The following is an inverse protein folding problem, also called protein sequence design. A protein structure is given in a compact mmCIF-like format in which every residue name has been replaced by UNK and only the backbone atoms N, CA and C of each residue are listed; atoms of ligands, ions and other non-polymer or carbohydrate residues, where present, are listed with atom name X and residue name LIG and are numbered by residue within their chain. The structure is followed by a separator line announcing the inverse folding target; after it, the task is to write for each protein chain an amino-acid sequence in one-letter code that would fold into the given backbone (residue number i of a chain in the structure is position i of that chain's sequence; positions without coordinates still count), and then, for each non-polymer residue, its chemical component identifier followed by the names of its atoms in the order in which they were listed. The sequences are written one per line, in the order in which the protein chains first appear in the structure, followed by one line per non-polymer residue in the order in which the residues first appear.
data_IF_942167095429
#
_entry.id   IF_942167095429
#
_cell.length_a   1.000
_cell.length_b   1.000
_cell.length_c   1.000
_cell.angle_alpha   90.00
_cell.angle_beta   90.00
_cell.angle_gamma   90.00
#
_symmetry.space_group_name_H-M   'P 1'
#
loop_
_entity.id
_entity.type
_entity.pdbx_description
1 polymer ?
#
# COMPACT_ATOMS: atom_id res chain seq x y z
N UNK A 1 -54.92 48.24 -57.82
CA UNK A 1 -54.85 49.59 -57.97
C UNK A 1 -56.08 50.05 -56.92
N UNK A 2 -56.17 51.21 -56.24
CA UNK A 2 -57.26 51.30 -55.14
C UNK A 2 -56.59 51.11 -53.73
N UNK A 3 -55.98 51.69 -53.06
CA UNK A 3 -55.85 52.40 -51.56
C UNK A 3 -56.38 53.72 -51.89
N UNK A 4 -57.66 54.58 -50.62
CA UNK A 4 -56.71 54.73 -49.77
C UNK A 4 -57.79 54.33 -48.79
N UNK A 5 -58.49 54.63 -47.50
CA UNK A 5 -57.67 55.84 -46.69
C UNK A 5 -57.92 55.05 -45.04
N UNK A 6 -57.12 55.17 -44.11
CA UNK A 6 -56.97 56.58 -43.08
C UNK A 6 -57.76 57.27 -42.20
N UNK A 7 -57.92 57.22 -41.41
CA UNK A 7 -58.58 58.20 -40.25
C UNK A 7 -58.01 58.59 -39.40
N UNK A 8 -57.98 59.47 -38.85
CA UNK A 8 -56.31 60.04 -38.06
C UNK A 8 -56.58 60.18 -36.46
N UNK A 9 -56.26 60.03 -35.41
CA UNK A 9 -55.71 60.94 -34.28
C UNK A 9 -55.00 59.91 -33.55
N UNK A 10 -53.65 60.30 -33.63
CA UNK A 10 -52.67 61.61 -32.75
C UNK A 10 -53.34 62.00 -31.62
N UNK A 11 -52.65 62.13 -30.73
CA UNK A 11 -51.06 62.59 -30.52
C UNK A 11 -50.32 61.79 -28.71
N UNK A 12 -49.21 61.46 -28.54
CA UNK A 12 -47.86 61.86 -27.89
C UNK A 12 -48.25 63.02 -27.00
N UNK A 13 -47.25 62.67 -25.71
CA UNK A 13 -45.67 62.28 -25.75
C UNK A 13 -44.81 62.55 -24.43
N UNK A 14 -43.81 62.41 -24.25
CA UNK A 14 -43.11 62.84 -23.22
C UNK A 14 -43.50 62.19 -21.72
N UNK A 15 -42.16 61.45 -21.03
CA UNK A 15 -40.54 61.38 -21.11
C UNK A 15 -40.55 61.21 -19.56
N UNK A 16 -39.32 60.53 -18.96
CA UNK A 16 -37.91 60.08 -20.12
C UNK A 16 -36.99 59.16 -19.19
N UNK A 17 -36.28 57.91 -19.71
CA UNK A 17 -35.01 57.49 -19.31
C UNK A 17 -34.30 57.06 -18.26
N UNK A 18 -34.64 55.90 -17.97
CA UNK A 18 -33.29 55.36 -17.31
C UNK A 18 -32.97 53.95 -17.59
N UNK A 19 -31.93 53.44 -18.24
CA UNK A 19 -31.26 52.00 -18.41
C UNK A 19 -31.47 50.65 -18.28
N UNK A 20 -31.03 50.05 -19.39
CA UNK A 20 -30.41 48.52 -19.17
C UNK A 20 -31.78 47.26 -18.98
N UNK A 21 -31.78 46.52 -19.87
CA UNK A 21 -31.26 45.08 -20.74
C UNK A 21 -30.11 43.76 -19.68
N UNK A 22 -30.50 42.87 -20.21
CA UNK A 22 -29.99 41.36 -20.03
C UNK A 22 -30.67 40.52 -18.59
N UNK A 23 -31.69 39.64 -18.74
CA UNK A 23 -31.09 38.27 -17.96
C UNK A 23 -32.04 37.87 -18.11
N UNK A 24 -32.66 36.55 -19.47
CA UNK A 24 -33.02 35.37 -18.91
C UNK A 24 -32.21 34.37 -20.54
N UNK A 25 -30.79 34.30 -20.09
CA UNK A 25 -30.01 33.31 -20.74
C UNK A 25 -29.78 32.28 -19.42
N UNK A 26 -30.04 32.54 -18.22
CA UNK A 26 -29.52 31.12 -17.03
C UNK A 26 -30.20 29.95 -17.17
N UNK A 27 -31.40 29.76 -17.68
CA UNK A 27 -31.99 28.31 -17.70
C UNK A 27 -30.87 27.48 -17.66
N UNK A 28 -30.06 27.44 -19.14
CA UNK A 28 -30.27 26.46 -20.20
C UNK A 28 -28.72 26.64 -19.71
N UNK A 29 -27.59 27.23 -19.51
CA UNK A 29 -26.76 26.95 -18.99
C UNK A 29 -26.38 26.60 -17.17
N UNK A 30 -27.65 26.83 -16.40
CA UNK A 30 -27.93 25.86 -14.70
C UNK A 30 -28.29 24.85 -15.28
N UNK A 31 -28.91 24.13 -16.58
CA UNK A 31 -29.40 23.17 -16.51
C UNK A 31 -28.20 21.54 -17.11
N UNK A 32 -27.26 22.30 -18.15
CA UNK A 32 -26.09 22.33 -18.97
C UNK A 32 -24.77 22.07 -17.62
N UNK A 33 -24.45 23.10 -16.74
CA UNK A 33 -23.78 22.69 -15.18
C UNK A 33 -24.66 21.46 -14.60
N UNK A 34 -25.82 21.36 -13.97
CA UNK A 34 -26.55 20.72 -13.35
C UNK A 34 -26.38 19.36 -13.48
N UNK A 35 -26.30 18.82 -15.30
CA UNK A 35 -26.24 17.90 -16.07
C UNK A 35 -24.48 17.73 -16.08
N UNK A 36 -23.43 18.42 -16.17
CA UNK A 36 -21.91 18.32 -15.90
C UNK A 36 -22.00 18.02 -14.37
N UNK A 37 -22.67 18.15 -13.31
CA UNK A 37 -22.24 18.04 -11.73
C UNK A 37 -22.91 16.50 -11.73
N UNK A 38 -24.04 16.41 -12.66
CA UNK A 38 -24.97 14.76 -11.78
C UNK A 38 -24.19 14.10 -13.09
N UNK A 39 -23.43 14.22 -13.78
CA UNK A 39 -22.39 13.27 -14.49
C UNK A 39 -20.92 13.30 -13.33
N UNK A 40 -21.14 13.48 -12.51
CA UNK A 40 -20.30 12.81 -11.18
C UNK A 40 -20.34 11.67 -10.96
N UNK A 41 -21.15 11.25 -11.82
CA UNK A 41 -21.10 9.19 -11.34
C UNK A 41 -21.65 8.75 -9.86
N UNK A 42 -22.62 9.45 -9.88
CA UNK A 42 -23.07 8.83 -8.34
C UNK A 42 -24.18 7.45 -8.40
N UNK A 43 -22.74 6.68 -7.89
CA UNK A 43 -23.26 5.20 -7.75
C UNK A 43 -22.24 4.54 -7.96
N UNK A 44 -20.92 4.67 -8.58
CA UNK A 44 -19.73 3.67 -8.53
C UNK A 44 -19.34 3.88 -7.41
N UNK A 45 -19.20 2.62 -6.96
CA UNK A 45 -17.68 2.98 -5.37
C UNK A 45 -16.52 3.43 -5.68
N UNK A 46 -16.04 4.00 -5.26
CA UNK A 46 -14.52 4.70 -5.49
C UNK A 46 -13.84 3.05 -5.58
N UNK A 47 -13.08 3.20 -6.84
CA UNK A 47 -12.63 1.70 -7.43
C UNK A 47 -10.63 2.35 -7.09
N UNK A 48 -9.90 1.64 -6.26
CA UNK A 48 -8.73 1.83 -5.47
C UNK A 48 -7.69 0.68 -6.32
N UNK A 49 -6.35 1.39 -7.21
CA UNK A 49 -5.58 1.26 -7.98
C UNK A 49 -4.36 0.42 -7.20
N UNK A 50 -3.59 -0.43 -7.20
CA UNK A 50 -2.10 -0.68 -6.67
C UNK A 50 -1.26 -0.83 -8.39
N UNK A 51 -0.20 -0.21 -8.45
CA UNK A 51 0.18 0.05 -9.78
C UNK A 51 2.43 0.22 -8.95
N UNK A 52 2.72 -1.11 -9.87
CA UNK A 52 3.81 -0.93 -10.02
C UNK A 52 4.34 -0.34 -11.37
N UNK A 53 5.49 0.87 -11.96
CA UNK A 53 5.62 1.84 -12.53
C UNK A 53 7.33 1.73 -12.69
N UNK A 54 7.64 1.79 -13.98
CA UNK A 54 9.46 2.56 -14.26
C UNK A 54 8.98 3.93 -15.18
N UNK A 55 9.83 4.75 -14.62
CA UNK A 55 9.80 6.01 -15.63
C UNK A 55 10.74 6.18 -16.80
N UNK A 56 10.03 6.88 -17.76
CA UNK A 56 11.14 6.98 -19.34
C UNK A 56 12.15 7.81 -18.80
N UNK A 57 13.39 7.67 -19.12
CA UNK A 57 14.57 8.19 -18.74
C UNK A 57 15.33 8.97 -20.06
N UNK A 58 15.46 10.48 -20.42
CA UNK A 58 16.33 10.76 -21.31
C UNK A 58 17.60 9.88 -21.87
N UNK A 59 17.78 9.63 -22.89
CA UNK A 59 19.16 8.58 -23.24
C UNK A 59 19.46 8.94 -24.82
N UNK A 60 20.49 9.65 -24.83
CA UNK A 60 20.89 10.14 -26.10
C UNK A 60 21.39 8.80 -27.38
N UNK A 61 21.42 7.52 -26.54
CA UNK A 61 22.07 6.80 -27.21
C UNK A 61 20.65 5.99 -27.89
N UNK A 62 19.63 6.07 -27.31
CA UNK A 62 18.46 5.16 -27.60
C UNK A 62 17.82 5.76 -28.67
N UNK A 63 17.22 4.97 -29.73
CA UNK A 63 16.62 5.56 -31.31
C UNK A 63 15.23 6.62 -30.91
N UNK A 64 14.56 6.01 -29.81
CA UNK A 64 13.41 6.47 -29.64
C UNK A 64 13.83 8.08 -28.81
N UNK A 65 15.46 8.35 -28.25
CA UNK A 65 15.62 9.55 -27.44
C UNK A 65 15.36 9.04 -25.77
N UNK A 66 14.99 8.16 -25.83
CA UNK A 66 14.58 7.59 -23.84
C UNK A 66 14.58 6.27 -23.55
N UNK A 67 15.02 5.90 -22.59
CA UNK A 67 14.94 4.17 -22.14
C UNK A 67 14.15 3.86 -21.05
N UNK A 68 13.39 3.22 -20.54
CA UNK A 68 13.21 2.82 -19.21
C UNK A 68 14.29 2.94 -18.34
N UNK A 69 13.87 2.97 -16.98
CA UNK A 69 14.84 2.92 -15.85
C UNK A 69 14.41 1.50 -15.21
N UNK A 70 15.67 1.14 -14.55
CA UNK A 70 15.84 0.17 -14.14
C UNK A 70 15.16 0.09 -12.95
N UNK A 71 15.38 1.58 -12.07
CA UNK A 71 13.90 1.09 -10.49
C UNK A 71 12.97 1.40 -11.17
N UNK A 72 11.82 0.16 -10.18
CA UNK A 72 10.63 0.26 -10.23
C UNK A 72 10.16 1.20 -9.04
N UNK A 73 8.85 1.72 -9.19
CA UNK A 73 8.23 2.44 -8.63
C UNK A 73 7.12 2.27 -8.03
N UNK A 74 6.69 2.55 -7.47
CA UNK A 74 4.52 2.00 -6.66
C UNK A 74 4.21 2.62 -5.92
N UNK A 75 2.96 3.09 -6.57
CA UNK A 75 2.11 3.83 -6.27
C UNK A 75 0.41 2.79 -5.64
N UNK A 76 -0.26 3.94 -4.85
CA UNK A 76 -1.68 3.39 -4.54
C UNK A 76 -2.59 4.14 -4.67
N UNK A 77 -4.00 4.28 -4.74
CA UNK A 77 -5.38 5.71 -4.81
C UNK A 77 -5.87 5.17 -5.50
N UNK A 78 -7.13 6.20 -5.46
CA UNK A 78 -8.32 6.59 -6.23
C UNK A 78 -7.78 6.06 -7.45
N UNK A 79 -8.89 4.95 -8.52
CA UNK A 79 -8.31 4.98 -9.64
C UNK A 79 -9.11 6.68 -10.68
N UNK A 80 -9.94 7.08 -10.14
CA UNK A 80 -9.91 8.39 -11.32
C UNK A 80 -8.75 9.42 -10.34
N UNK A 81 -8.25 9.68 -9.41
CA UNK A 81 -7.06 10.55 -9.29
C UNK A 81 -6.09 10.98 -10.02
N UNK A 82 -5.86 12.03 -10.25
CA UNK A 82 -4.74 12.84 -11.41
C UNK A 82 -3.75 12.05 -10.87
N UNK A 83 -3.21 11.52 -9.52
CA UNK A 83 -2.13 10.89 -9.35
C UNK A 83 -2.19 9.50 -9.42
N UNK A 84 -2.64 9.27 -9.97
CA UNK A 84 -2.75 7.47 -10.99
C UNK A 84 -3.08 7.31 -12.11
N UNK A 85 -3.78 8.65 -12.59
CA UNK A 85 -3.93 8.44 -14.12
C UNK A 85 -3.13 8.67 -15.18
N UNK A 86 -1.98 9.89 -14.28
CA UNK A 86 -0.90 10.48 -15.02
C UNK A 86 0.28 9.30 -14.59
N UNK A 87 0.13 8.88 -13.56
CA UNK A 87 1.86 7.68 -13.48
C UNK A 87 0.89 6.58 -14.72
N UNK A 88 0.17 6.53 -14.97
CA UNK A 88 -0.41 5.02 -15.82
C UNK A 88 0.18 6.15 -17.46
N UNK A 89 -0.66 7.36 -17.61
CA UNK A 89 -0.37 8.13 -18.69
C UNK A 89 0.84 8.17 -19.17
N UNK A 90 2.00 8.27 -18.29
CA UNK A 90 3.14 8.70 -17.99
C UNK A 90 3.99 7.59 -18.32
N UNK A 91 4.07 6.11 -18.05
CA UNK A 91 4.69 5.06 -18.10
C UNK A 91 4.37 4.20 -19.22
N UNK A 92 2.84 4.54 -19.56
CA UNK A 92 2.33 3.47 -20.36
C UNK A 92 2.69 2.43 -20.33
N UNK A 93 3.31 1.68 -21.15
CA UNK A 93 3.16 -0.13 -21.20
C UNK A 93 4.44 -0.49 -19.93
N UNK A 94 4.89 0.60 -19.41
CA UNK A 94 6.06 0.28 -18.09
C UNK A 94 5.56 0.35 -16.92
N UNK A 95 4.17 1.04 -16.62
CA UNK A 95 3.22 0.38 -15.83
C UNK A 95 2.39 -1.11 -15.46
N UNK A 96 2.15 -1.74 -14.37
CA UNK A 96 1.79 -2.86 -13.94
C UNK A 96 0.64 -2.87 -13.32
N UNK A 97 -0.73 -2.91 -13.26
CA UNK A 97 -1.61 -3.14 -12.30
C UNK A 97 -1.79 -4.04 -11.49
N UNK A 98 -1.34 -4.39 -10.06
CA UNK A 98 -1.21 -4.97 -9.42
C UNK A 98 -2.14 -5.43 -8.88
N UNK A 99 -3.31 -4.42 -8.31
CA UNK A 99 -4.41 -4.74 -8.36
C UNK A 99 -5.22 -3.48 -8.64
N UNK A 100 -6.62 -4.02 -8.78
CA UNK A 100 -8.05 -3.16 -9.06
C UNK A 100 -8.58 -3.39 -8.58
N UNK A 101 -9.90 -2.79 -7.65
CA UNK A 101 -11.44 -3.17 -6.66
C UNK A 101 -11.59 -1.97 -6.00
N UNK A 102 -12.50 -2.44 -5.29
CA UNK A 102 -13.70 -1.66 -4.33
C UNK A 102 -12.30 -1.50 -2.73
N UNK A 103 -11.54 -2.01 -2.20
CA UNK A 103 -11.03 -2.37 -0.92
C UNK A 103 -9.30 -1.37 -1.43
N UNK A 104 -9.65 -0.57 -0.71
CA UNK A 104 -8.27 0.80 -0.71
C UNK A 104 -7.14 0.07 0.24
N UNK A 105 -7.51 -1.00 1.62
CA UNK A 105 -6.57 -1.06 2.40
C UNK A 105 -6.04 -2.12 1.85
N UNK A 106 -6.34 -3.38 0.87
CA UNK A 106 -6.04 -4.01 -0.09
C UNK A 106 -5.01 -3.42 -0.94
N UNK A 107 -5.57 -2.47 -1.66
CA UNK A 107 -4.75 -1.41 -2.46
C UNK A 107 -3.59 -1.33 -2.06
N UNK A 108 -3.90 -0.62 -0.71
CA UNK A 108 -2.14 -0.45 -0.12
C UNK A 108 -1.59 -1.58 -0.08
N UNK A 109 -1.77 -2.32 0.88
CA UNK A 109 -1.38 -3.67 0.99
C UNK A 109 -0.45 -4.43 0.08
N UNK A 110 -1.34 -4.18 -0.76
CA UNK A 110 -0.46 -5.35 -2.16
C UNK A 110 0.51 -4.20 -2.93
N UNK A 111 0.40 -2.53 -2.98
CA UNK A 111 1.39 -1.99 -3.00
C UNK A 111 2.83 -2.16 -2.31
N UNK A 112 2.13 -2.17 -0.97
CA UNK A 112 3.68 -2.22 0.00
C UNK A 112 4.33 -3.41 0.07
N UNK A 113 3.17 -4.79 0.05
CA UNK A 113 3.38 -6.06 -0.34
C UNK A 113 4.49 -6.37 -1.95
N UNK A 114 4.38 -5.64 -2.72
CA UNK A 114 4.81 -5.66 -3.92
C UNK A 114 6.72 -4.77 -3.63
N UNK A 115 6.21 -3.88 -3.34
CA UNK A 115 7.74 -2.66 -3.05
C UNK A 115 8.56 -3.52 -2.02
N UNK A 116 7.96 -3.83 -0.86
CA UNK A 116 8.77 -4.80 -0.15
C UNK A 116 9.35 -5.62 -0.43
N UNK A 117 8.96 -6.55 -1.13
CA UNK A 117 9.40 -7.91 -2.15
C UNK A 117 10.90 -7.11 -2.94
N UNK A 118 10.33 -5.80 -3.93
CA UNK A 118 11.78 -5.28 -5.06
C UNK A 118 12.36 -4.56 -3.50
N UNK A 119 12.17 -4.14 -2.41
CA UNK A 119 13.90 -3.82 -1.96
C UNK A 119 14.11 -4.67 -0.83
N UNK A 120 13.69 -6.04 -0.65
CA UNK A 120 14.37 -6.86 -0.03
C UNK A 120 14.92 -7.91 -1.24
N UNK A 121 14.12 -8.08 -2.64
CA UNK A 121 15.49 -9.27 -3.37
C UNK A 121 15.03 -8.27 -4.73
N UNK A 122 15.24 -7.12 -5.22
CA UNK A 122 14.71 -6.28 -6.45
C UNK A 122 14.17 -6.61 -7.45
N UNK A 123 13.85 -6.56 -8.87
CA UNK A 123 12.98 -6.79 -10.04
C UNK A 123 12.42 -8.50 -9.84
N UNK A 124 11.12 -8.77 -9.20
CA UNK A 124 10.55 -10.14 -9.52
C UNK A 124 11.00 -10.67 -8.01
N UNK A 125 11.15 -9.68 -6.91
CA UNK A 125 11.77 -10.03 -5.53
C UNK A 125 10.43 -10.99 -4.73
N UNK A 126 9.44 -10.22 -4.96
CA UNK A 126 8.39 -10.61 -4.61
C UNK A 126 7.88 -11.64 -5.19
N UNK A 127 7.36 -12.14 -5.58
CA UNK A 127 7.21 -13.54 -6.48
C UNK A 127 7.95 -14.92 -5.87
N UNK A 128 9.54 -14.20 -6.10
CA UNK A 128 10.81 -15.22 -5.78
C UNK A 128 10.57 -15.38 -4.34
N UNK A 129 10.33 -14.29 -3.41
CA UNK A 129 10.02 -14.64 -2.17
C UNK A 129 8.73 -15.57 -1.59
N UNK A 130 7.85 -15.16 -2.11
CA UNK A 130 6.35 -16.39 -2.34
C UNK A 130 6.55 -17.30 -2.81
N UNK A 131 7.01 -17.78 -4.09
CA UNK A 131 7.91 -19.20 -3.94
C UNK A 131 8.25 -19.95 -2.84
N UNK A 132 9.38 -18.97 -2.07
CA UNK A 132 10.06 -19.90 -1.22
C UNK A 132 9.19 -20.10 0.20
N UNK A 133 8.55 -18.86 0.47
CA UNK A 133 7.76 -19.24 1.89
C UNK A 133 6.53 -19.45 2.23
N UNK A 134 6.00 -19.54 0.35
CA UNK A 134 4.76 -20.20 0.68
C UNK A 134 4.49 -21.17 -1.01
N UNK A 135 5.30 -22.46 -0.29
CA UNK A 135 5.26 -23.15 -1.89
C UNK A 135 4.51 -23.94 -1.76
N UNK A 136 3.15 -23.71 -1.54
CA UNK A 136 1.69 -24.58 -1.83
C UNK A 136 0.73 -23.38 -2.38
N UNK A 137 1.12 -21.70 -2.57
CA UNK A 137 0.95 -21.10 -3.81
C UNK A 137 -0.84 -20.76 -2.83
N UNK A 138 -0.96 -20.36 -1.64
CA UNK A 138 -2.14 -20.31 -0.85
C UNK A 138 -2.00 -19.08 -0.43
N UNK A 139 -1.46 -17.89 -0.99
CA UNK A 139 -1.73 -16.53 -0.56
C UNK A 139 -0.46 -15.89 -1.88
N UNK A 140 -1.26 -14.74 -2.24
CA UNK A 140 -1.22 -13.60 -3.29
C UNK A 140 -0.02 -12.57 -2.66
N UNK A 141 -0.31 -12.49 -1.58
CA UNK A 141 0.92 -11.64 -0.90
C UNK A 141 1.83 -11.38 0.15
N UNK A 142 3.14 -10.88 0.39
CA UNK A 142 4.00 -11.03 1.33
C UNK A 142 3.84 -10.77 2.85
N UNK A 143 2.59 -9.95 2.72
CA UNK A 143 2.11 -9.39 3.62
C UNK A 143 1.68 -10.32 4.60
N UNK A 144 0.58 -11.34 3.81
CA UNK A 144 -0.51 -12.64 4.55
C UNK A 144 0.63 -14.03 4.88
N UNK A 145 1.88 -13.77 4.73
CA UNK A 145 2.93 -14.73 5.51
C UNK A 145 2.30 -15.03 7.05
N UNK A 146 2.25 -16.12 6.90
CA UNK A 146 2.15 -16.39 8.60
C UNK A 146 2.81 -17.33 9.16
N UNK A 147 3.47 -17.61 10.70
CA UNK A 147 3.88 -18.51 11.36
C UNK A 147 3.93 -20.18 10.46
N UNK A 148 2.92 -20.32 9.96
CA UNK A 148 2.50 -21.66 9.41
C UNK A 148 3.35 -21.81 8.07
N UNK A 149 3.81 -20.87 7.29
CA UNK A 149 3.74 -20.52 6.22
C UNK A 149 5.78 -20.89 5.92
N UNK A 150 6.26 -19.84 7.26
CA UNK A 150 7.23 -20.00 7.66
C UNK A 150 7.80 -21.74 8.61
N UNK A 151 7.31 -21.95 8.98
CA UNK A 151 7.41 -23.60 9.80
C UNK A 151 7.35 -24.32 8.33
N UNK A 152 6.62 -24.48 7.50
CA UNK A 152 6.75 -25.06 6.61
C UNK A 152 7.81 -25.01 5.51
N UNK A 153 7.99 -23.43 5.37
CA UNK A 153 9.16 -23.10 4.31
C UNK A 153 10.54 -23.62 5.26
N UNK A 154 10.86 -23.81 5.70
CA UNK A 154 11.88 -23.93 6.92
C UNK A 154 12.09 -25.39 6.74
N UNK A 155 11.09 -26.48 6.87
CA UNK A 155 11.08 -27.99 7.14
C UNK A 155 11.49 -28.21 5.58
N UNK A 156 11.24 -27.78 4.61
CA UNK A 156 11.43 -28.25 3.56
C UNK A 156 13.00 -27.90 2.82
N UNK A 157 13.53 -27.03 3.26
CA UNK A 157 14.77 -25.97 3.17
C UNK A 157 16.05 -26.30 3.85
N UNK A 158 17.33 -27.22 2.62
CA UNK A 158 18.43 -27.23 2.74
C UNK A 158 18.63 -25.60 2.14
N UNK A 159 20.17 -25.79 3.04
CA UNK A 159 21.32 -24.42 2.75
C UNK A 159 21.51 -24.43 1.61
N UNK A 160 20.88 -24.29 0.76
CA UNK A 160 20.66 -23.48 -0.45
C UNK A 160 20.09 -22.29 -0.73
N UNK A 161 19.40 -22.07 0.51
CA UNK A 161 18.19 -20.92 0.75
C UNK A 161 18.99 -19.78 1.18
N UNK A 162 20.02 -19.80 1.73
CA UNK A 162 20.53 -18.35 2.63
C UNK A 162 20.33 -16.73 2.21
N UNK A 163 20.24 -16.81 1.12
CA UNK A 163 19.77 -15.60 0.84
C UNK A 163 18.30 -15.07 1.12
N UNK A 164 17.15 -16.51 1.10
CA UNK A 164 15.92 -15.64 1.75
C UNK A 164 16.20 -15.54 2.74
N UNK A 165 16.87 -16.14 4.09
CA UNK A 165 16.73 -16.02 4.96
C UNK A 165 17.65 -14.50 5.35
N UNK A 166 18.59 -14.14 4.90
CA UNK A 166 19.32 -13.02 4.72
C UNK A 166 18.12 -11.70 4.10
N UNK A 167 17.46 -12.12 3.30
CA UNK A 167 16.37 -10.95 3.21
C UNK A 167 15.38 -10.79 4.19
N UNK A 168 14.62 -12.51 4.54
CA UNK A 168 14.42 -11.97 6.07
C UNK A 168 14.87 -11.49 7.28
N UNK A 169 15.68 -11.78 6.99
CA UNK A 169 16.40 -10.46 8.48
C UNK A 169 16.11 -9.47 7.91
N UNK A 170 16.88 -8.66 6.74
CA UNK A 170 16.85 -7.42 6.22
C UNK A 170 14.84 -6.95 6.22
N UNK A 171 14.16 -7.49 6.20
CA UNK A 171 12.87 -7.26 6.34
C UNK A 171 12.59 -6.46 7.75
N UNK A 172 13.41 -7.24 8.94
CA UNK A 172 12.97 -6.85 10.30
C UNK A 172 14.06 -5.67 10.61
N UNK A 173 15.05 -5.30 9.90
CA UNK A 173 16.30 -4.80 10.68
C UNK A 173 16.22 -3.23 9.81
N UNK A 174 16.15 -2.06 10.64
CA UNK A 174 16.17 -0.71 9.86
C UNK A 174 17.57 -0.57 9.11
N UNK A 175 17.29 -0.65 7.77
CA UNK A 175 18.86 -0.29 7.02
C UNK A 175 19.60 0.75 7.46
N UNK A 176 21.01 -0.13 7.71
CA UNK A 176 22.00 0.45 7.98
C UNK A 176 22.98 1.78 8.01
N UNK A 177 22.22 2.08 6.18
CA UNK A 177 23.18 2.66 4.76
C UNK A 177 22.11 3.47 4.54
N UNK A 178 21.80 4.80 4.86
CA UNK A 178 20.36 5.61 4.39
C UNK A 178 19.82 6.18 5.44
N UNK A 179 18.85 7.40 5.42
CA UNK A 179 17.90 7.52 6.33
C UNK A 179 16.99 6.65 7.29
N UNK A 180 16.95 6.36 8.17
CA UNK A 180 15.82 4.90 8.54
C UNK A 180 14.75 4.46 7.91
N UNK A 181 15.00 3.98 6.56
CA UNK A 181 13.33 3.08 5.82
C UNK A 181 13.28 2.11 6.65
N UNK A 182 12.58 1.71 7.58
CA UNK A 182 11.90 0.84 7.90
C UNK A 182 11.20 0.19 6.64
N UNK A 183 11.47 -0.87 6.34
CA UNK A 183 10.72 -1.64 5.41
C UNK A 183 9.66 -1.49 5.05
N UNK A 184 8.84 -1.15 3.90
CA UNK A 184 7.11 -1.17 4.14
C UNK A 184 6.66 -1.74 4.63
N UNK A 185 6.88 -3.31 4.47
CA UNK A 185 6.32 -4.47 5.43
C UNK A 185 6.24 -4.25 6.43
N UNK A 186 7.39 -4.10 7.30
CA UNK A 186 7.40 -3.82 8.77
C UNK A 186 5.61 -3.38 9.48
N UNK A 187 4.62 -2.33 8.35
CA UNK A 187 3.94 -1.65 8.37
C UNK A 187 2.59 -2.68 8.36
N UNK A 188 2.37 -3.77 7.37
CA UNK A 188 1.79 -3.90 6.52
C UNK A 188 1.93 -5.68 7.27
N UNK A 189 2.64 -6.57 8.01
CA UNK A 189 2.87 -7.50 8.36
C UNK A 189 2.43 -7.71 9.36
N UNK A 190 1.76 -9.10 9.64
CA UNK A 190 1.41 -9.68 11.32
C UNK A 190 2.39 -9.66 12.04
N UNK A 191 2.47 -9.28 13.31
CA UNK A 191 3.23 -9.37 14.70
C UNK A 191 3.85 -10.64 14.50
N UNK A 192 2.70 -11.88 14.83
CA UNK A 192 3.72 -13.02 14.96
C UNK A 192 4.82 -13.58 13.96
N UNK A 193 4.38 -13.20 12.79
CA UNK A 193 5.30 -13.26 11.57
C UNK A 193 6.43 -12.49 11.48
N UNK A 194 6.40 -11.14 12.24
CA UNK A 194 7.49 -10.35 12.17
C UNK A 194 8.40 -11.29 13.31
N UNK A 195 7.83 -11.63 14.21
CA UNK A 195 8.72 -12.47 15.59
C UNK A 195 9.43 -13.56 14.99
N UNK A 196 8.81 -13.99 14.53
CA UNK A 196 9.17 -15.31 13.57
C UNK A 196 10.30 -14.79 12.43
N UNK A 197 9.86 -13.87 12.06
CA UNK A 197 10.92 -13.36 10.69
C UNK A 197 12.59 -13.14 11.19
N UNK A 198 12.28 -12.19 12.44
CA UNK A 198 13.27 -11.64 13.13
C UNK A 198 14.12 -13.05 13.68
N UNK A 199 13.41 -13.86 14.32
CA UNK A 199 14.34 -14.44 15.39
C UNK A 199 14.93 -15.36 13.94
N UNK A 200 14.46 -16.17 13.04
CA UNK A 200 14.98 -17.17 11.86
C UNK A 200 15.91 -15.92 11.43
N UNK A 201 15.90 -14.57 10.91
CA UNK A 201 16.77 -13.47 10.22
C UNK A 201 18.56 -13.50 11.04
N UNK A 202 18.21 -14.11 12.42
CA UNK A 202 18.92 -13.58 13.59
C UNK A 202 20.18 -14.77 13.85
N UNK A 203 19.19 -16.27 14.25
CA UNK A 203 19.52 -17.08 14.72
C UNK A 203 19.88 -18.32 13.59
N UNK A 204 19.20 -18.41 12.42
CA UNK A 204 19.51 -18.93 11.44
C UNK A 204 21.06 -19.40 10.91
N UNK A 205 21.55 -20.74 11.15
CA UNK A 205 23.36 -20.55 10.53
C UNK A 205 23.20 -21.16 9.28
N UNK A 206 24.31 -21.59 8.53
CA UNK A 206 24.26 -22.21 7.20
C UNK A 206 24.26 -24.06 7.53
N UNK A 207 24.25 -24.38 9.11
CA UNK A 207 24.76 -25.90 9.25
C UNK A 207 23.09 -26.27 9.86
N UNK A 208 21.94 -25.02 9.98
CA UNK A 208 20.77 -26.15 10.98
C UNK A 208 19.94 -26.14 9.65
N UNK A 209 19.68 -27.49 10.42
CA UNK A 209 18.69 -28.29 10.17
C UNK A 209 17.62 -27.86 10.20
N UNK A 210 16.48 -28.71 9.46
CA UNK A 210 14.99 -28.08 9.14
C UNK A 210 14.37 -28.55 10.31
N UNK A 211 14.42 -29.04 11.23
CA UNK A 211 13.91 -29.41 12.61
C UNK A 211 14.39 -27.94 13.81
N UNK A 212 15.41 -28.18 13.52
CA UNK A 212 16.00 -26.94 14.73
C UNK A 212 15.50 -25.44 14.03
N UNK A 213 15.31 -25.24 13.18
CA UNK A 213 14.61 -24.14 12.07
C UNK A 213 13.38 -24.18 12.66
N UNK A 214 12.69 -25.65 12.70
CA UNK A 214 11.28 -25.63 12.54
C UNK A 214 10.86 -25.27 14.53
N UNK A 215 11.93 -25.78 15.34
CA UNK A 215 11.65 -24.99 16.84
C UNK A 215 12.08 -24.00 16.71
N UNK A 216 12.90 -23.14 16.10
CA UNK A 216 13.24 -21.64 16.47
C UNK A 216 11.65 -20.89 15.88
N UNK A 217 11.26 -21.31 15.05
CA UNK A 217 9.80 -20.71 14.68
C UNK A 217 8.73 -20.80 15.24
N UNK A 218 8.54 -22.05 16.09
CA UNK A 218 8.01 -22.21 17.42
C UNK A 218 8.02 -21.47 18.88
N UNK A 219 9.51 -21.34 18.93
CA UNK A 219 9.98 -20.92 20.01
C UNK A 219 9.34 -18.73 20.02
N UNK A 220 9.74 -18.71 18.76
CA UNK A 220 9.25 -17.34 18.35
C UNK A 220 8.00 -17.21 18.50
N UNK A 221 6.99 -17.80 18.33
CA UNK A 221 5.68 -17.98 18.47
C UNK A 221 5.52 -17.63 19.98
N UNK A 222 5.82 -18.67 20.94
CA UNK A 222 5.45 -18.98 21.93
C UNK A 222 5.93 -17.42 22.95
N UNK A 223 7.20 -16.99 22.25
CA UNK A 223 7.88 -15.65 23.21
C UNK A 223 6.80 -14.69 22.47
N UNK A 224 6.41 -14.41 21.10
CA UNK A 224 5.48 -13.48 20.78
C UNK A 224 4.43 -13.31 21.67
N UNK A 225 3.63 -14.59 21.83
CA UNK A 225 2.23 -14.94 22.68
C UNK A 225 2.74 -14.51 24.28
N UNK A 226 3.77 -14.81 24.83
CA UNK A 226 4.12 -14.57 26.25
C UNK A 226 4.44 -12.58 26.27
N UNK A 227 5.12 -12.17 24.89
CA UNK A 227 5.10 -10.95 25.44
C UNK A 227 3.69 -9.84 25.12
N UNK A 228 3.17 -10.59 24.12
CA UNK A 228 1.54 -10.32 24.12
C UNK A 228 0.89 -9.97 25.29
N UNK A 229 1.05 -11.12 25.95
CA UNK A 229 0.38 -11.28 27.50
C UNK A 229 0.60 -10.21 29.01
N UNK A 230 1.96 -10.18 28.28
CA UNK A 230 2.28 -9.54 29.58
C UNK A 230 2.52 -7.78 29.47
N UNK A 231 2.43 -7.34 28.13
CA UNK A 231 2.01 -6.23 27.80
C UNK A 231 0.46 -6.07 27.62
N UNK A 232 -0.17 -7.06 27.39
CA UNK A 232 -1.40 -7.43 27.68
C UNK A 232 -1.97 -6.84 28.75
N UNK A 233 -1.59 -7.50 30.08
CA UNK A 233 -1.44 -7.41 32.09
C UNK A 233 -0.91 -5.55 32.54
N UNK A 234 -0.46 -5.32 31.20
CA UNK A 234 0.31 -4.00 31.65
C UNK A 234 1.90 -3.75 32.01
N UNK A 235 2.65 -4.43 31.95
CA UNK A 235 3.99 -5.06 32.14
C UNK A 235 4.29 -4.26 31.22
N UNK A 236 5.80 -3.34 31.44
CA UNK A 236 6.74 -2.60 30.43
C UNK A 236 7.13 -3.68 29.48
N UNK A 237 7.30 -3.33 28.22
CA UNK A 237 7.41 -4.14 26.91
C UNK A 237 9.35 -4.85 27.54
N UNK A 238 10.33 -4.02 27.57
CA UNK A 238 11.79 -4.62 27.85
C UNK A 238 11.35 -5.63 29.27
N UNK A 239 10.65 -5.29 30.00
CA UNK A 239 10.38 -6.50 31.49
C UNK A 239 9.98 -7.59 30.76
N UNK A 240 8.42 -8.12 29.69
CA UNK A 240 7.80 -8.78 29.25
C UNK A 240 8.51 -9.35 28.18
N UNK A 241 9.63 -8.84 27.53
CA UNK A 241 10.50 -9.21 26.53
C UNK A 241 11.78 -10.12 27.29
N UNK A 242 12.40 -9.74 28.15
CA UNK A 242 13.16 -10.15 29.44
C UNK A 242 12.49 -11.84 29.65
N UNK A 243 11.20 -11.46 30.10
CA UNK A 243 10.59 -12.31 31.18
C UNK A 243 10.78 -13.97 30.02
N UNK A 244 9.84 -13.18 28.82
CA UNK A 244 9.89 -14.19 27.56
C UNK A 244 11.07 -15.03 27.46
N UNK A 245 12.22 -14.03 26.99
CA UNK A 245 13.29 -14.71 26.73
C UNK A 245 13.94 -16.06 27.91
N UNK A 246 13.65 -15.34 28.78
CA UNK A 246 14.00 -16.12 29.88
C UNK A 246 13.17 -18.17 30.11
N UNK A 247 12.21 -17.88 29.12
CA UNK A 247 10.91 -18.86 29.34
C UNK A 247 11.43 -19.51 28.18
N UNK A 248 11.77 -19.33 26.72
CA UNK A 248 11.46 -19.76 25.87
C UNK A 248 13.17 -19.70 25.22
N UNK A 249 13.96 -19.16 25.53
CA UNK A 249 15.53 -19.13 25.16
C UNK A 249 15.82 -18.34 23.59
N UNK A 250 14.84 -17.60 23.60
CA UNK A 250 14.69 -16.67 22.50
C UNK A 250 14.34 -15.41 22.83
N UNK A 251 15.17 -14.65 22.04
CA UNK A 251 15.50 -12.75 22.12
C UNK A 251 14.42 -12.53 21.40
N UNK A 252 12.87 -12.08 21.46
CA UNK A 252 12.06 -11.03 20.37
C UNK A 252 13.00 -9.45 20.35
N UNK A 253 13.24 -9.49 18.70
CA UNK A 253 13.79 -8.49 18.12
C UNK A 253 12.82 -6.95 18.68
N UNK A 254 14.10 -5.89 19.28
CA UNK A 254 13.12 -5.15 19.93
C UNK A 254 12.08 -4.18 18.96
N UNK A 255 12.59 -3.60 17.40
CA UNK A 255 11.65 -3.34 16.54
C UNK A 255 9.98 -4.30 16.42
N UNK A 256 10.06 -5.53 16.99
CA UNK A 256 8.72 -6.14 16.78
C UNK A 256 8.11 -5.91 18.06
N UNK A 257 8.68 -6.00 19.52
CA UNK A 257 8.31 -5.39 20.63
C UNK A 257 7.70 -4.21 20.70
N UNK A 258 8.28 -3.27 20.13
CA UNK A 258 7.97 -1.79 20.42
C UNK A 258 6.90 -1.78 18.98
N UNK A 259 6.59 -3.03 18.19
CA UNK A 259 5.55 -2.43 17.05
C UNK A 259 3.93 -3.32 17.75
N UNK A 260 4.54 -3.91 18.52
CA UNK A 260 3.13 -4.19 19.11
C UNK A 260 3.06 -3.56 20.38
N UNK A 261 3.72 -2.55 20.90
CA UNK A 261 3.12 -1.91 21.63
C UNK A 261 2.46 -1.00 21.20
N UNK A 262 3.14 -0.46 19.98
CA UNK A 262 2.54 0.46 18.99
C UNK A 262 0.82 -0.15 18.40
N UNK A 263 0.75 -1.07 18.35
CA UNK A 263 -0.47 -1.67 17.75
C UNK A 263 -1.67 -1.77 18.93
N UNK A 264 -1.07 -2.25 20.13
CA UNK A 264 -2.08 -2.10 21.20
C UNK A 264 -2.74 -0.44 21.32
N UNK A 265 -1.76 0.15 21.73
CA UNK A 265 -1.90 1.75 22.03
C UNK A 265 -3.05 1.85 20.85
N UNK A 266 -2.62 1.77 19.29
CA UNK A 266 -4.07 2.50 18.59
C UNK A 266 -5.17 1.84 18.55
N UNK A 267 -5.55 0.43 19.07
CA UNK A 267 -6.32 -0.40 19.21
C UNK A 267 -7.21 0.02 20.48
N UNK A 268 -6.12 0.29 21.64
CA UNK A 268 -7.19 0.74 22.74
C UNK A 268 -7.61 2.41 22.34
N UNK A 269 -7.01 3.05 21.40
CA UNK A 269 -7.43 4.51 21.28
C UNK A 269 -9.05 4.34 20.54
N UNK A 270 -8.98 3.03 19.44
CA UNK A 270 -9.75 3.01 18.67
C UNK A 270 -11.25 2.45 19.59
N UNK A 271 -11.16 1.55 20.51
CA UNK A 271 -11.70 1.12 21.36
C UNK A 271 -12.55 2.11 22.29
N UNK A 272 -12.01 3.23 22.75
CA UNK A 272 -12.46 4.30 23.76
C UNK A 272 -13.02 5.45 22.96
N UNK A 273 -13.44 5.38 21.78
CA UNK A 273 -13.68 6.61 20.86
C UNK A 273 -14.97 6.00 20.04
#
# INVERSE_FOLDING_TARGET
MTTPQLDIATAALHGLIVSARHENSGGIAADLLAQQQQGGVEGQKPEFVAVEYRLWQNNKYASSGRTPSTARHFKHGDAVSSDIKDVLRESGSLAEVLYRGRDAELAERTMMSHRGGYELAGAHGHERLLKHLTPQGDIDLLSDVTPAHLREAVRRKTTRTGWVFEALSWWTKDRMFGPARQTVLRGVTRTDTLAVIGVLGDSMTAEMTGTEAQQLVDRAVETHQLVEELVGKGHPSPWASKMARNKTGVEMPELVAAEMVRRKNIENVRVSA
#
